data_IF_693058253939
#
_entry.id   IF_693058253939
#
_cell.length_a   1.000
_cell.length_b   1.000
_cell.length_c   1.000
_cell.angle_alpha   90.00
_cell.angle_beta   90.00
_cell.angle_gamma   90.00
#
_symmetry.space_group_name_H-M   'P 1'
#
loop_
_entity.id
_entity.type
_entity.pdbx_description
1 polymer ?
#
# COMPACT_ATOMS: atom_id res chain seq x y z
N UNK A 1 -26.60 2.98 -23.11
CA UNK A 1 -25.57 2.42 -22.29
C UNK A 1 -24.95 3.44 -21.61
N UNK A 2 -23.65 2.98 -20.41
CA UNK A 2 -23.92 3.36 -19.46
C UNK A 2 -22.31 3.89 -19.38
N UNK A 3 -22.22 5.14 -18.43
CA UNK A 3 -20.80 6.21 -18.50
C UNK A 3 -19.91 5.03 -17.62
N UNK A 4 -18.59 4.45 -18.10
CA UNK A 4 -17.70 3.35 -17.32
C UNK A 4 -17.21 4.52 -16.21
N UNK A 5 -17.31 4.33 -14.95
CA UNK A 5 -16.61 4.58 -13.72
C UNK A 5 -15.44 5.02 -14.06
N UNK A 6 -15.25 6.09 -13.19
CA UNK A 6 -13.46 6.63 -13.44
C UNK A 6 -13.24 5.69 -11.66
N UNK A 7 -12.16 5.08 -11.75
CA UNK A 7 -11.67 4.22 -11.06
C UNK A 7 -10.20 4.76 -10.55
N UNK A 8 -9.47 5.19 -9.52
CA UNK A 8 -8.08 5.29 -9.26
C UNK A 8 -7.62 3.74 -9.62
N UNK A 9 -6.18 4.27 -10.03
CA UNK A 9 -5.75 2.91 -10.26
C UNK A 9 -4.79 2.13 -9.19
N UNK A 10 -5.22 1.13 -9.03
CA UNK A 10 -4.49 0.21 -8.00
C UNK A 10 -3.44 0.23 -7.38
N UNK A 11 -2.17 0.86 -8.17
CA UNK A 11 -0.96 1.09 -7.29
C UNK A 11 -1.16 2.51 -6.58
N UNK A 12 -2.22 3.61 -7.45
CA UNK A 12 -2.13 4.58 -6.32
C UNK A 12 -2.98 4.33 -4.90
N UNK A 13 -3.87 3.43 -5.09
CA UNK A 13 -4.71 3.10 -3.77
C UNK A 13 -3.86 2.15 -3.11
N UNK A 14 -2.95 1.17 -3.44
CA UNK A 14 -1.78 0.61 -2.44
C UNK A 14 -0.42 2.08 -1.95
N UNK A 15 -0.43 3.02 -3.00
CA UNK A 15 0.45 4.01 -2.04
C UNK A 15 -0.04 4.27 -1.14
N UNK A 16 -1.16 5.22 -1.09
CA UNK A 16 -2.09 5.74 -0.44
C UNK A 16 -2.14 5.11 1.01
N UNK A 17 -3.01 3.92 0.71
CA UNK A 17 -3.28 3.38 1.94
C UNK A 17 -1.89 2.35 2.90
N UNK A 18 -1.21 2.06 1.91
CA UNK A 18 -0.09 1.97 2.90
C UNK A 18 1.23 2.75 3.33
N UNK A 19 1.16 4.31 3.27
CA UNK A 19 1.21 5.28 3.76
C UNK A 19 0.77 5.62 5.31
N UNK A 20 -1.23 6.10 4.55
CA UNK A 20 -1.98 5.95 5.75
C UNK A 20 -1.58 4.87 6.96
N UNK A 21 -1.87 3.74 6.56
CA UNK A 21 -1.85 2.54 7.72
C UNK A 21 -0.36 2.84 8.42
N UNK A 22 0.68 2.86 7.75
CA UNK A 22 2.19 3.12 8.42
C UNK A 22 2.03 4.12 9.17
N UNK A 23 1.13 5.49 8.78
CA UNK A 23 1.18 6.47 9.74
C UNK A 23 0.61 5.95 10.79
N UNK A 24 -0.30 5.28 11.33
CA UNK A 24 -1.45 5.32 11.64
C UNK A 24 -0.81 4.12 12.89
N UNK A 25 -0.04 3.14 12.29
CA UNK A 25 0.60 2.85 13.45
C UNK A 25 2.27 3.29 14.15
N UNK A 26 2.63 4.47 13.38
CA UNK A 26 3.98 5.13 13.81
C UNK A 26 5.26 4.48 13.41
N UNK A 27 5.13 3.36 12.66
CA UNK A 27 6.42 3.25 11.46
C UNK A 27 6.85 4.09 11.01
N UNK A 28 8.22 4.09 10.76
CA UNK A 28 8.92 4.64 9.65
C UNK A 28 8.83 3.81 8.59
N UNK A 29 9.21 3.90 7.43
CA UNK A 29 9.18 3.35 5.99
C UNK A 29 10.44 2.34 6.45
N UNK A 30 10.96 2.91 7.41
CA UNK A 30 12.60 1.70 7.62
C UNK A 30 11.87 0.61 7.80
N UNK A 31 11.13 0.61 9.67
CA UNK A 31 10.48 -0.13 10.18
C UNK A 31 9.38 -1.06 9.79
N UNK A 32 8.89 -0.64 8.85
CA UNK A 32 7.78 -1.63 7.68
C UNK A 32 8.51 -2.26 6.89
N UNK A 33 9.43 -1.73 6.36
CA UNK A 33 10.22 -2.99 5.57
C UNK A 33 10.86 -3.27 6.53
N UNK A 34 11.49 -3.63 7.71
CA UNK A 34 11.87 -4.78 8.23
C UNK A 34 10.97 -5.87 8.80
N UNK A 35 9.00 -5.15 9.22
CA UNK A 35 8.80 -6.07 9.12
C UNK A 35 8.08 -7.20 7.87
N UNK A 36 8.29 -6.56 6.99
CA UNK A 36 7.57 -7.07 5.90
C UNK A 36 8.97 -8.05 4.75
N UNK A 37 10.31 -7.79 5.63
CA UNK A 37 11.24 -8.01 4.87
C UNK A 37 11.58 -7.35 3.05
N UNK A 38 11.27 -5.99 2.99
CA UNK A 38 11.19 -5.23 2.43
C UNK A 38 12.41 -4.35 2.65
N UNK A 39 13.17 -3.90 1.54
CA UNK A 39 14.04 -2.66 1.42
C UNK A 39 13.29 -1.52 2.08
N UNK A 40 13.52 -0.34 2.96
CA UNK A 40 13.01 0.87 3.28
C UNK A 40 13.07 1.39 1.60
N UNK A 41 14.14 1.47 0.89
CA UNK A 41 13.75 2.25 -0.27
C UNK A 41 12.67 1.64 -1.01
N UNK A 42 12.21 0.61 -0.79
CA UNK A 42 11.27 -0.04 -1.64
C UNK A 42 9.83 0.17 -1.33
N UNK A 43 9.65 0.51 -0.44
CA UNK A 43 8.28 0.91 0.63
C UNK A 43 8.64 2.41 0.07
N UNK A 44 9.10 3.30 -0.02
CA UNK A 44 9.40 4.85 -0.13
C UNK A 44 8.66 4.99 -1.51
N UNK A 45 9.25 3.58 -2.87
CA UNK A 45 8.78 3.59 -4.14
C UNK A 45 7.26 3.37 -3.83
N UNK A 46 7.07 2.60 -3.06
CA UNK A 46 5.36 2.03 -3.56
C UNK A 46 4.74 3.25 -2.45
N UNK A 47 4.76 4.01 -1.69
CA UNK A 47 3.85 4.94 -1.35
C UNK A 47 4.32 6.18 -1.93
N UNK A 48 5.25 6.04 -3.21
CA UNK A 48 5.00 7.42 -4.37
C UNK A 48 4.72 6.63 -5.42
N UNK A 49 3.78 5.92 -5.44
CA UNK A 49 3.23 4.45 -6.59
C UNK A 49 4.22 4.83 -7.79
N UNK A 50 5.64 4.26 -7.80
CA UNK A 50 6.11 4.69 -8.70
C UNK A 50 6.81 3.17 -8.84
N UNK A 51 6.28 1.90 -8.28
CA UNK A 51 7.02 0.95 -8.88
C UNK A 51 5.55 -0.45 -8.74
N UNK A 52 5.64 -1.15 -9.51
CA UNK A 52 4.86 -2.42 -9.64
C UNK A 52 4.88 -3.22 -8.05
N UNK A 53 4.06 -3.41 -7.39
CA UNK A 53 4.21 -4.34 -6.65
C UNK A 53 3.63 -5.62 -6.92
N UNK A 54 4.11 -6.82 -6.48
CA UNK A 54 3.50 -7.86 -6.52
C UNK A 54 2.63 -8.27 -5.53
N UNK A 55 1.63 -9.22 -6.06
CA UNK A 55 0.98 -9.66 -4.70
C UNK A 55 1.29 -10.27 -3.43
N UNK A 56 2.12 -10.96 -4.08
CA UNK A 56 3.52 -11.47 -2.70
C UNK A 56 3.71 -10.24 -2.12
N UNK A 57 4.05 -9.24 -1.92
CA UNK A 57 4.64 -8.09 -1.73
C UNK A 57 3.70 -7.55 -1.13
N UNK A 58 2.62 -7.50 -1.70
CA UNK A 58 1.72 -6.26 -1.12
C UNK A 58 0.55 -7.60 0.53
N UNK A 59 0.93 -9.04 0.30
CA UNK A 59 0.25 -9.62 1.07
C UNK A 59 1.70 -9.57 2.79
N UNK A 60 3.11 -9.32 2.05
CA UNK A 60 3.72 -9.01 3.20
C UNK A 60 3.58 -7.84 3.61
N UNK A 61 3.41 -6.71 3.01
CA UNK A 61 3.13 -5.27 4.34
C UNK A 61 1.21 -5.13 4.21
N UNK A 62 1.11 -6.20 4.13
CA UNK A 62 -0.59 -6.15 4.41
C UNK A 62 -0.64 -6.98 5.92
N UNK A 63 0.38 -8.17 5.95
CA UNK A 63 0.78 -9.07 7.34
C UNK A 63 1.96 -7.97 8.20
N UNK A 64 2.66 -7.05 7.45
CA UNK A 64 3.03 -6.17 8.76
C UNK A 64 2.39 -5.02 9.08
N UNK A 65 1.20 -4.55 8.69
CA UNK A 65 0.29 -3.58 8.96
C UNK A 65 -0.78 -4.56 9.50
N UNK A 66 -0.82 -5.18 9.83
CA UNK A 66 -2.06 -5.95 10.59
C UNK A 66 -2.97 -5.86 9.78
N UNK A 67 -3.33 -5.57 8.45
CA UNK A 67 -4.85 -5.59 7.74
C UNK A 67 -4.68 -6.48 6.92
N UNK A 68 -5.90 -6.64 6.18
CA UNK A 68 -6.47 -7.71 5.12
C UNK A 68 -6.09 -7.10 3.97
N UNK A 69 -5.69 -7.74 2.81
CA UNK A 69 -4.75 -7.12 1.62
C UNK A 69 -5.83 -6.06 0.63
N UNK A 70 -6.86 -6.60 1.33
CA UNK A 70 -8.49 -6.14 0.39
C UNK A 70 -8.17 -4.35 1.03
N UNK A 71 -7.89 -4.23 1.75
CA UNK A 71 -8.27 -2.60 2.45
C UNK A 71 -6.50 -2.21 2.37
N UNK A 72 -5.62 -2.47 1.56
CA UNK A 72 -4.48 -1.89 0.71
C UNK A 72 -5.15 -1.59 -0.56
N UNK A 73 -6.13 -1.91 -0.98
CA UNK A 73 -6.58 -2.02 -2.36
C UNK A 73 -7.92 -0.96 -1.89
N UNK A 74 -8.12 -0.97 -1.01
CA UNK A 74 -9.70 -0.46 -0.73
C UNK A 74 -9.57 1.65 -1.61
N UNK A 75 -10.66 1.88 -2.44
CA UNK A 75 -10.59 3.16 -2.86
C UNK A 75 -10.75 4.15 -1.57
N UNK A 76 -10.08 5.48 -1.28
CA UNK A 76 -10.16 6.20 -0.37
C UNK A 76 -11.70 6.80 -0.04
N UNK A 77 -11.86 6.73 1.36
CA UNK A 77 -13.06 7.54 1.02
C UNK A 77 -13.13 8.81 1.40
N UNK A 78 -14.08 9.77 1.19
CA UNK A 78 -14.23 11.04 1.04
C UNK A 78 -14.29 11.36 2.72
#
# INVERSE_FOLDING_TARGET
MGRRRKLDPSRQRIARNVAVFRAARGYTQHELGQLAGLHRTFIGAVERAEVNVSIDNVDRIALALSVDPVELLAPQQP
#
